data_IF_442427390323
#
_entry.id   IF_442427390323
#
_cell.length_a   1.000
_cell.length_b   1.000
_cell.length_c   1.000
_cell.angle_alpha   90.00
_cell.angle_beta   90.00
_cell.angle_gamma   90.00
#
_symmetry.space_group_name_H-M   'P 1'
#
loop_
_entity.id
_entity.type
_entity.pdbx_description
1 polymer ?
#
# COMPACT_ATOMS: atom_id res chain seq x y z
N UNK A 1 1.85 18.78 -5.37
CA UNK A 1 0.83 18.20 -3.92
C UNK A 1 1.00 19.56 -3.46
N UNK A 2 0.19 19.84 -2.82
CA UNK A 2 0.08 20.95 -1.59
C UNK A 2 -0.30 19.96 -0.25
N UNK A 3 0.72 19.67 0.29
CA UNK A 3 0.45 18.85 1.43
C UNK A 3 -0.20 20.07 2.60
N UNK A 4 -1.12 19.44 3.20
CA UNK A 4 -2.03 20.22 4.31
C UNK A 4 -0.76 20.09 5.78
N UNK A 5 -0.92 21.29 6.11
CA UNK A 5 -0.25 21.51 7.21
C UNK A 5 -1.14 21.85 8.58
N UNK A 6 -1.04 21.24 9.45
CA UNK A 6 -1.85 20.92 10.23
C UNK A 6 -0.88 21.25 11.98
N UNK A 7 -1.14 21.72 13.25
CA UNK A 7 -0.95 22.12 14.19
C UNK A 7 -1.91 21.21 14.96
N UNK A 8 -0.99 20.37 15.53
CA UNK A 8 -1.78 19.07 16.62
C UNK A 8 -1.01 20.01 17.81
N UNK A 9 -2.20 20.13 19.20
CA UNK A 9 -2.54 20.60 20.07
C UNK A 9 -2.78 19.24 20.99
N UNK A 10 -2.18 18.73 22.16
CA UNK A 10 -2.40 17.28 22.80
C UNK A 10 -3.13 18.19 23.72
N UNK A 11 -4.14 18.11 24.19
CA UNK A 11 -4.85 18.19 25.37
C UNK A 11 -3.87 17.92 26.51
N UNK A 12 -3.81 18.86 27.50
CA UNK A 12 -2.60 19.20 29.15
C UNK A 12 -3.58 17.89 29.70
N UNK A 13 -2.80 16.66 30.52
CA UNK A 13 -2.88 15.77 30.91
C UNK A 13 -3.05 15.71 32.08
N UNK A 14 -3.43 15.24 32.84
CA UNK A 14 -4.06 14.86 34.36
C UNK A 14 -2.91 15.32 35.18
N UNK A 15 -1.70 14.93 34.77
CA UNK A 15 -0.05 14.53 34.98
C UNK A 15 0.88 15.90 35.01
N UNK A 16 0.04 16.88 34.80
CA UNK A 16 0.50 18.58 34.52
C UNK A 16 2.32 18.58 33.42
N UNK A 17 2.16 17.64 32.58
CA UNK A 17 2.88 17.62 31.49
C UNK A 17 2.05 18.83 30.36
N UNK A 18 2.47 19.95 29.99
CA UNK A 18 2.00 20.49 28.92
C UNK A 18 1.99 19.57 27.64
N UNK A 19 0.64 19.20 27.29
CA UNK A 19 0.65 18.39 25.99
C UNK A 19 1.41 18.96 24.57
N UNK A 20 2.03 18.72 24.29
CA UNK A 20 3.14 18.86 22.94
C UNK A 20 2.48 20.13 21.91
N UNK A 21 3.03 21.02 21.52
CA UNK A 21 2.45 22.13 19.90
C UNK A 21 3.53 21.17 19.06
N UNK A 22 2.12 20.31 18.17
CA UNK A 22 3.18 19.54 16.97
C UNK A 22 2.58 19.94 15.60
N UNK A 23 3.74 20.70 15.14
CA UNK A 23 3.45 21.10 13.48
C UNK A 23 3.85 19.56 12.79
N UNK A 24 2.66 19.48 11.56
CA UNK A 24 2.77 18.12 11.35
C UNK A 24 2.20 18.77 9.13
N UNK A 25 2.94 17.85 9.15
CA UNK A 25 2.64 17.55 7.28
C UNK A 25 1.92 16.46 7.12
N UNK A 26 0.55 16.17 6.68
CA UNK A 26 -0.18 15.51 6.21
C UNK A 26 -0.27 15.18 4.34
N UNK A 27 0.62 14.56 3.85
CA UNK A 27 -0.21 13.83 2.42
C UNK A 27 -1.48 13.46 1.56
N UNK A 28 -2.21 14.99 1.10
CA UNK A 28 -3.42 14.46 1.18
C UNK A 28 -3.70 13.18 0.57
N UNK A 29 -3.26 12.82 -0.26
CA UNK A 29 -3.19 12.07 -1.41
C UNK A 29 -2.74 10.45 -0.80
N UNK A 30 -1.62 10.49 0.24
CA UNK A 30 -1.36 9.26 1.26
C UNK A 30 -2.85 9.21 2.25
N UNK A 31 -2.72 10.10 2.69
CA UNK A 31 -4.36 9.82 3.68
C UNK A 31 -5.67 9.70 2.96
N UNK A 32 -5.90 10.00 1.94
CA UNK A 32 -7.23 9.90 1.22
C UNK A 32 -7.44 8.38 0.67
N UNK A 33 -5.93 7.79 0.47
CA UNK A 33 -5.36 6.37 -0.06
C UNK A 33 -5.71 5.31 1.34
N UNK A 34 -5.72 6.05 2.13
CA UNK A 34 -6.04 4.66 3.87
C UNK A 34 -7.03 4.73 4.10
N UNK A 35 -8.00 6.01 3.82
CA UNK A 35 -9.21 6.20 4.42
C UNK A 35 -10.13 5.57 3.45
N UNK A 36 -9.90 5.49 2.31
CA UNK A 36 -10.14 4.67 1.49
C UNK A 36 -9.77 3.03 1.29
N UNK A 37 -8.68 2.36 1.41
CA UNK A 37 -8.72 1.39 1.56
C UNK A 37 -8.99 0.93 2.87
N UNK A 38 -9.23 1.25 4.13
CA UNK A 38 -9.89 0.62 5.20
C UNK A 38 -11.64 0.59 4.99
N UNK A 39 -11.93 2.04 3.98
CA UNK A 39 -13.49 1.22 3.80
C UNK A 39 -13.72 0.42 3.09
N UNK A 40 -12.80 0.44 2.07
CA UNK A 40 -12.96 -0.78 1.22
C UNK A 40 -12.88 -2.04 1.52
N UNK A 41 -11.63 -2.14 2.97
CA UNK A 41 -11.65 -3.62 3.35
C UNK A 41 -13.13 -4.02 3.97
N UNK A 42 -13.19 -3.08 4.74
CA UNK A 42 -14.63 -3.03 5.42
C UNK A 42 -15.47 -3.64 4.69
N UNK A 43 -16.02 -2.67 3.42
CA UNK A 43 -17.25 -2.83 2.67
C UNK A 43 -17.01 -4.43 1.52
N UNK A 44 -16.06 -5.13 1.87
CA UNK A 44 -15.96 -5.82 1.12
C UNK A 44 -15.95 -7.29 1.78
N UNK A 45 -16.17 -7.07 3.31
CA UNK A 45 -16.88 -8.08 4.01
C UNK A 45 -18.67 -8.35 4.19
N UNK A 46 -19.17 -9.45 3.87
CA UNK A 46 -20.67 -9.34 4.59
C UNK A 46 -20.60 -8.68 6.02
N UNK A 47 -22.09 -7.80 6.24
CA UNK A 47 -22.60 -7.36 7.14
C UNK A 47 -22.96 -8.14 7.78
N UNK A 48 -22.55 -8.70 9.14
CA UNK A 48 -22.30 -9.87 10.12
C UNK A 48 -23.38 -8.99 11.03
N UNK A 49 -24.79 -9.78 11.65
CA UNK A 49 -25.39 -9.31 12.61
C UNK A 49 -24.39 -9.05 14.10
N UNK A 50 -24.84 -8.78 15.19
CA UNK A 50 -24.16 -8.15 16.13
C UNK A 50 -23.50 -9.42 17.19
N UNK A 51 -24.34 -10.27 16.69
CA UNK A 51 -24.23 -11.98 17.37
C UNK A 51 -23.63 -12.88 16.78
N UNK A 52 -23.25 -12.87 16.08
CA UNK A 52 -22.25 -13.96 15.07
C UNK A 52 -21.22 -13.71 15.66
N UNK A 53 -20.20 -14.61 16.09
CA UNK A 53 -19.43 -14.87 16.54
C UNK A 53 -18.35 -15.89 15.16
N UNK A 54 -18.93 -15.64 14.11
CA UNK A 54 -18.87 -16.37 12.37
C UNK A 54 -17.78 -15.67 12.31
N UNK A 55 -16.91 -16.30 10.88
CA UNK A 55 -15.51 -16.06 10.16
C UNK A 55 -16.25 -14.97 9.63
N UNK A 56 -15.51 -13.95 9.53
CA UNK A 56 -15.99 -12.92 7.98
C UNK A 56 -15.78 -13.78 6.69
N UNK A 57 -16.96 -13.23 5.94
CA UNK A 57 -17.08 -14.04 4.55
C UNK A 57 -16.78 -12.75 3.83
N UNK A 58 -16.12 -12.77 2.91
CA UNK A 58 -15.91 -12.02 1.84
C UNK A 58 -16.94 -11.87 0.68
N UNK A 59 -17.71 -10.91 0.53
CA UNK A 59 -18.70 -10.80 -1.24
C UNK A 59 -17.76 -11.11 -2.20
N UNK A 60 -18.61 -12.38 -2.78
CA UNK A 60 -18.69 -12.64 -3.77
C UNK A 60 -19.61 -12.41 -5.06
N UNK A 61 -18.96 -12.78 -6.43
CA UNK A 61 -19.62 -11.97 -7.54
C UNK A 61 -19.51 -13.94 -8.44
N UNK A 62 -20.39 -14.16 -9.20
CA UNK A 62 -20.58 -15.11 -10.23
C UNK A 62 -20.08 -14.47 -11.53
N UNK A 63 -19.21 -15.43 -11.82
CA UNK A 63 -18.48 -15.52 -12.92
C UNK A 63 -18.61 -16.53 -14.39
N UNK A 64 -19.41 -15.92 -14.82
CA UNK A 64 -20.35 -16.92 -16.23
C UNK A 64 -19.70 -16.73 -17.59
N UNK A 65 -18.84 -17.46 -18.29
CA UNK A 65 -18.59 -18.89 -17.91
C UNK A 65 -17.46 -19.22 -16.73
N UNK A 66 -17.92 -20.31 -16.03
CA UNK A 66 -16.88 -19.81 -15.01
C UNK A 66 -15.70 -20.44 -15.92
N UNK A 67 -14.44 -19.99 -14.65
CA UNK A 67 -12.68 -19.65 -15.29
C UNK A 67 -12.59 -21.40 -15.38
N UNK A 68 -11.60 -21.81 -16.27
CA UNK A 68 -11.31 -23.03 -15.97
C UNK A 68 -9.73 -22.70 -16.04
N UNK A 69 -9.03 -23.23 -14.58
CA UNK A 69 -7.28 -23.04 -14.34
C UNK A 69 -6.78 -24.77 -14.01
N UNK A 70 -6.18 -24.56 -14.66
CA UNK A 70 -5.24 -25.45 -14.62
C UNK A 70 -4.67 -25.89 -13.36
N UNK A 71 -4.44 -27.01 -12.78
CA UNK A 71 -4.25 -27.21 -11.24
C UNK A 71 -3.28 -28.93 -10.98
N UNK A 72 -2.22 -28.92 -9.98
CA UNK A 72 -1.59 -30.03 -9.81
C UNK A 72 -2.66 -30.81 -9.62
N UNK A 73 -2.16 -31.93 -8.84
CA UNK A 73 -3.50 -33.60 -8.40
C UNK A 73 -3.28 -33.13 -7.20
N UNK A 74 -2.15 -32.39 -6.52
CA UNK A 74 -1.47 -32.00 -5.25
C UNK A 74 -2.63 -30.55 -4.69
N UNK A 75 -2.72 -29.98 -5.68
CA UNK A 75 -3.07 -28.69 -5.56
C UNK A 75 -4.92 -28.70 -5.54
N UNK A 76 -5.44 -29.82 -6.46
CA UNK A 76 -6.73 -29.84 -6.51
C UNK A 76 -7.42 -30.39 -4.91
N UNK A 77 -6.54 -31.58 -4.21
CA UNK A 77 -6.39 -32.16 -3.47
C UNK A 77 -6.70 -31.52 -2.14
N UNK A 78 -5.99 -30.71 -2.15
CA UNK A 78 -6.21 -29.43 -1.36
C UNK A 78 -6.90 -28.49 -1.41
N UNK A 79 -7.32 -27.75 -2.86
CA UNK A 79 -8.44 -27.06 -2.75
C UNK A 79 -9.89 -27.66 -2.41
N UNK A 80 -9.85 -29.07 -2.49
CA UNK A 80 -11.14 -30.00 -2.14
C UNK A 80 -11.34 -30.34 -0.39
N UNK A 81 -10.07 -29.89 0.12
CA UNK A 81 -9.83 -30.17 1.44
C UNK A 81 -10.17 -29.07 2.39
N UNK A 82 -9.94 -27.97 1.81
CA UNK A 82 -10.30 -26.47 2.02
C UNK A 82 -11.37 -25.53 1.49
N UNK A 83 -11.93 -26.33 0.90
CA UNK A 83 -12.88 -25.60 0.27
C UNK A 83 -13.88 -24.77 0.74
N UNK A 84 -14.44 -25.58 2.12
CA UNK A 84 -15.29 -24.36 3.25
C UNK A 84 -14.78 -23.14 3.38
N UNK A 85 -13.34 -22.96 3.87
CA UNK A 85 -12.41 -21.68 3.72
C UNK A 85 -12.23 -20.70 2.59
N UNK A 86 -12.61 -21.49 1.43
CA UNK A 86 -12.13 -20.98 0.24
C UNK A 86 -13.46 -19.96 -0.20
N UNK A 87 -14.85 -20.70 0.39
CA UNK A 87 -15.90 -20.10 0.06
C UNK A 87 -16.31 -18.55 1.09
N UNK A 88 -14.98 -18.73 2.30
CA UNK A 88 -15.74 -17.53 3.40
C UNK A 88 -14.36 -16.75 2.46
N UNK A 89 -13.43 -16.93 1.54
CA UNK A 89 -13.01 -15.91 1.21
C UNK A 89 -13.54 -15.66 -0.41
N UNK A 90 -14.82 -15.99 -0.84
CA UNK A 90 -15.46 -15.52 -1.80
C UNK A 90 -15.38 -16.80 -3.93
N UNK A 91 -14.51 -17.88 -3.00
CA UNK A 91 -14.02 -18.46 -4.09
C UNK A 91 -14.84 -19.40 -4.18
N UNK A 92 -15.98 -20.03 -5.34
CA UNK A 92 -16.16 -21.36 -5.54
C UNK A 92 -15.96 -21.82 -6.31
N UNK A 93 -15.00 -23.18 -6.24
CA UNK A 93 -14.39 -24.25 -6.97
C UNK A 93 -15.36 -25.08 -7.03
N UNK A 94 -15.80 -25.73 -8.60
CA UNK A 94 -16.14 -26.93 -9.27
C UNK A 94 -14.92 -27.49 -9.40
N UNK A 95 -14.69 -29.32 -9.48
CA UNK A 95 -14.37 -30.23 -9.73
C UNK A 95 -14.58 -31.29 -10.49
N UNK A 96 -14.71 -31.10 -11.79
CA UNK A 96 -14.68 -31.75 -13.21
C UNK A 96 -14.18 -33.63 -12.42
N UNK A 97 -14.29 -34.56 -13.40
CA UNK A 97 -13.96 -35.50 -13.35
C UNK A 97 -12.36 -35.61 -12.84
N UNK A 98 -12.20 -36.62 -12.12
CA UNK A 98 -11.39 -36.80 -11.35
C UNK A 98 -9.69 -36.80 -12.39
N UNK A 99 -9.86 -37.54 -13.88
CA UNK A 99 -8.51 -37.72 -14.40
C UNK A 99 -8.18 -35.83 -15.46
N UNK A 100 -8.91 -34.86 -14.90
CA UNK A 100 -8.52 -33.69 -15.63
C UNK A 100 -8.46 -32.66 -14.56
N UNK A 101 -6.91 -32.11 -14.95
CA UNK A 101 -6.03 -31.08 -14.33
C UNK A 101 -6.40 -30.00 -14.26
N UNK A 102 -8.05 -29.96 -15.00
CA UNK A 102 -8.10 -28.54 -14.16
C UNK A 102 -10.11 -28.72 -13.01
N UNK A 103 -9.63 -27.08 -12.71
CA UNK A 103 -10.48 -26.58 -11.71
C UNK A 103 -11.96 -26.02 -12.78
N UNK A 104 -12.41 -25.71 -12.56
CA UNK A 104 -13.79 -24.49 -12.57
C UNK A 104 -13.80 -23.59 -11.11
N UNK A 105 -13.53 -22.06 -11.51
CA UNK A 105 -13.99 -21.04 -10.39
C UNK A 105 -15.13 -20.24 -10.93
N UNK A 106 -16.02 -20.60 -10.31
CA UNK A 106 -18.02 -20.35 -10.65
C UNK A 106 -18.20 -19.02 -9.83
N UNK A 107 -17.41 -18.66 -8.97
CA UNK A 107 -17.46 -17.04 -8.04
C UNK A 107 -16.25 -16.63 -7.35
N UNK A 108 -15.99 -15.79 -7.58
CA UNK A 108 -14.72 -14.89 -7.05
C UNK A 108 -15.07 -13.67 -6.19
N UNK A 109 -14.20 -13.10 -5.38
CA UNK A 109 -13.85 -12.07 -4.49
C UNK A 109 -14.76 -10.69 -5.04
N UNK A 110 -15.59 -10.47 -5.24
CA UNK A 110 -16.71 -9.21 -5.65
C UNK A 110 -15.54 -7.89 -6.24
N UNK A 111 -14.58 -7.40 -6.05
CA UNK A 111 -13.65 -6.27 -6.18
C UNK A 111 -12.45 -7.37 -6.61
N UNK A 112 -12.89 -8.40 -7.41
CA UNK A 112 -12.74 -9.06 -9.19
C UNK A 112 -12.96 -8.36 -10.21
N UNK A 113 -14.18 -8.73 -9.80
CA UNK A 113 -14.93 -8.42 -11.15
C UNK A 113 -15.25 -6.84 -11.17
N UNK A 114 -15.13 -6.06 -9.86
CA UNK A 114 -15.12 -4.24 -9.97
C UNK A 114 -14.11 -4.20 -10.57
N UNK A 115 -12.47 -4.70 -10.11
CA UNK A 115 -11.41 -4.24 -10.94
C UNK A 115 -11.43 -4.54 -12.73
N UNK A 116 -12.13 -5.75 -12.98
CA UNK A 116 -12.08 -6.01 -14.46
C UNK A 116 -13.06 -5.07 -15.31
N UNK A 117 -14.35 -4.84 -14.30
CA UNK A 117 -15.19 -3.59 -14.49
C UNK A 117 -14.23 -2.35 -15.07
N UNK A 118 -13.10 -1.84 -14.00
CA UNK A 118 -13.16 -0.46 -14.00
C UNK A 118 -11.79 -0.67 -15.02
N UNK A 119 -10.87 -1.69 -15.38
CA UNK A 119 -9.80 -2.20 -16.53
C UNK A 119 -10.54 -1.78 -18.09
N UNK A 120 -11.67 -2.60 -18.29
CA UNK A 120 -12.69 -2.57 -19.42
C UNK A 120 -13.06 -1.21 -19.65
N UNK A 121 -13.55 -0.25 -19.06
CA UNK A 121 -14.22 0.99 -19.18
C UNK A 121 -12.81 1.48 -19.33
N UNK A 122 -11.72 1.70 -19.19
CA UNK A 122 -10.50 2.40 -19.97
C UNK A 122 -9.85 1.95 -21.05
N UNK A 123 -10.47 0.98 -21.59
CA UNK A 123 -9.94 0.01 -22.98
C UNK A 123 -8.95 -1.14 -22.71
N UNK A 124 -8.34 -1.44 -21.18
CA UNK A 124 -7.51 -2.06 -21.26
C UNK A 124 -7.95 -4.03 -21.30
N UNK A 125 -7.20 -4.45 -21.20
CA UNK A 125 -7.30 -5.82 -21.18
C UNK A 125 -7.85 -6.35 -20.27
N UNK A 126 -8.35 -7.93 -20.03
CA UNK A 126 -9.13 -8.49 -19.24
C UNK A 126 -8.12 -9.01 -17.76
N UNK A 127 -8.04 -8.73 -16.61
CA UNK A 127 -7.50 -9.25 -15.72
C UNK A 127 -7.96 -10.11 -15.30
N UNK A 128 -9.28 -9.94 -14.92
CA UNK A 128 -9.63 -11.61 -13.90
C UNK A 128 -9.15 -12.98 -13.64
N UNK A 129 -9.11 -13.36 -14.67
CA UNK A 129 -8.37 -14.70 -15.02
C UNK A 129 -6.58 -14.59 -14.52
N UNK A 130 -5.98 -13.67 -14.91
CA UNK A 130 -4.82 -13.98 -14.20
C UNK A 130 -4.86 -13.67 -12.69
N UNK A 131 -5.78 -13.08 -12.16
CA UNK A 131 -5.64 -12.06 -10.73
C UNK A 131 -6.51 -13.32 -10.01
N UNK A 132 -6.95 -14.25 -10.59
CA UNK A 132 -7.73 -15.46 -9.73
C UNK A 132 -6.60 -16.42 -9.74
N UNK A 133 -5.56 -16.76 -10.71
CA UNK A 133 -4.63 -17.49 -10.75
C UNK A 133 -3.57 -17.22 -9.77
N UNK A 134 -3.45 -15.90 -9.46
CA UNK A 134 -2.64 -15.75 -7.77
C UNK A 134 -3.58 -15.54 -7.33
N UNK A 135 -4.40 -15.78 -7.09
CA UNK A 135 -4.93 -15.87 -5.67
C UNK A 135 -5.06 -17.08 -5.10
N UNK A 136 -5.42 -18.28 -6.33
CA UNK A 136 -5.25 -19.74 -5.97
C UNK A 136 -3.74 -20.20 -5.79
N UNK A 137 -2.78 -19.37 -6.46
CA UNK A 137 -1.52 -19.98 -6.06
C UNK A 137 -1.10 -19.58 -4.78
N UNK A 138 -1.68 -17.97 -4.26
CA UNK A 138 -1.40 -17.72 -2.90
C UNK A 138 -2.22 -18.46 -1.72
N UNK A 139 -3.66 -18.89 -2.60
CA UNK A 139 -4.39 -19.71 -0.99
C UNK A 139 -3.58 -21.32 -0.78
N UNK A 140 -3.07 -21.88 -1.82
CA UNK A 140 -2.00 -22.93 -2.16
C UNK A 140 -1.13 -23.16 -1.14
N UNK A 141 -0.38 -22.17 -1.68
CA UNK A 141 1.02 -22.01 -0.83
C UNK A 141 1.09 -21.74 0.96
N UNK A 142 -0.21 -20.64 1.00
CA UNK A 142 -0.71 -20.56 2.37
C UNK A 142 -0.75 -21.82 3.27
N UNK A 143 -2.00 -22.25 2.43
CA UNK A 143 -2.38 -24.29 3.14
C UNK A 143 -0.71 -24.80 3.22
N UNK A 144 -0.07 -25.25 2.56
CA UNK A 144 0.93 -25.71 2.61
C UNK A 144 1.74 -25.36 3.32
N UNK A 145 2.12 -24.10 3.73
CA UNK A 145 3.08 -23.59 4.80
C UNK A 145 2.30 -23.43 5.80
N UNK A 146 0.92 -22.96 5.88
CA UNK A 146 0.56 -22.51 7.54
C UNK A 146 -0.79 -23.41 7.88
N UNK A 147 -0.53 -24.55 7.41
CA UNK A 147 -1.84 -25.61 7.89
C UNK A 147 -3.12 -25.17 7.68
N UNK A 148 -3.41 -24.08 6.87
CA UNK A 148 -4.85 -23.19 6.92
C UNK A 148 -5.22 -22.59 7.86
N UNK A 149 -4.05 -22.09 8.79
CA UNK A 149 -4.53 -20.86 9.41
C UNK A 149 -5.17 -19.64 8.73
N UNK A 150 -6.09 -19.30 9.64
CA UNK A 150 -6.82 -18.57 8.87
C UNK A 150 -6.25 -16.72 9.83
N UNK A 151 -5.16 -16.53 8.23
CA UNK A 151 -4.53 -15.06 8.59
C UNK A 151 -5.35 -13.80 7.85
N UNK A 152 -4.52 -12.51 7.69
CA UNK A 152 -5.03 -11.67 7.25
C UNK A 152 -6.22 -11.46 6.17
N UNK A 153 -6.52 -10.77 6.14
CA UNK A 153 -6.93 -10.50 4.20
C UNK A 153 -6.09 -11.14 3.24
N UNK A 154 -6.14 -11.91 2.30
CA UNK A 154 -5.34 -12.16 1.12
C UNK A 154 -4.53 -11.23 0.87
N UNK A 155 -3.51 -11.21 0.31
CA UNK A 155 -2.50 -10.07 -0.28
C UNK A 155 -3.13 -10.17 -2.17
N UNK A 156 -3.54 -10.91 -2.44
CA UNK A 156 -4.25 -10.98 -4.05
C UNK A 156 -4.85 -9.62 -3.33
N UNK A 157 -6.08 -9.89 -2.69
CA UNK A 157 -7.29 -9.47 -2.16
C UNK A 157 -7.10 -8.18 -1.65
N UNK A 158 -5.99 -7.61 -1.02
CA UNK A 158 -5.49 -6.61 -0.24
C UNK A 158 -4.73 -5.82 -1.46
N UNK A 159 -3.95 -5.88 -2.48
CA UNK A 159 -3.41 -5.55 -3.49
C UNK A 159 -4.35 -4.56 -4.39
N UNK A 160 -5.94 -5.88 -4.74
CA UNK A 160 -6.61 -5.19 -5.71
C UNK A 160 -7.49 -4.06 -5.08
N UNK A 161 -7.45 -3.95 -3.57
CA UNK A 161 -8.26 -2.86 -2.93
C UNK A 161 -7.29 -2.03 -2.79
N UNK A 162 -5.91 -1.82 -2.41
CA UNK A 162 -4.88 -1.19 -2.83
C UNK A 162 -5.01 -0.33 -3.71
N UNK A 163 -4.80 -0.82 -4.93
CA UNK A 163 -5.26 -0.18 -6.41
C UNK A 163 -6.42 0.23 -6.46
N UNK A 164 -7.50 -0.03 -6.02
CA UNK A 164 -8.93 0.59 -6.15
C UNK A 164 -8.92 1.47 -5.57
N UNK A 165 -8.32 2.05 -4.48
CA UNK A 165 -8.14 2.87 -3.02
C UNK A 165 -7.11 3.96 -3.71
N UNK A 166 -6.04 3.72 -4.49
CA UNK A 166 -5.29 4.54 -5.40
C UNK A 166 -5.55 5.41 -6.36
N UNK A 167 -7.14 4.45 -7.08
CA UNK A 167 -7.39 5.03 -8.13
C UNK A 167 -8.72 6.40 -8.03
N UNK A 168 -9.30 5.89 -7.02
CA UNK A 168 -10.35 6.62 -6.22
C UNK A 168 -9.81 8.19 -5.25
N UNK A 169 -8.74 8.20 -4.88
CA UNK A 169 -7.70 9.18 -3.90
C UNK A 169 -8.06 10.16 -4.38
N UNK A 170 -7.99 11.17 -3.58
CA UNK A 170 -7.47 12.98 -4.27
C UNK A 170 -6.34 12.84 -5.05
N UNK A 171 -6.40 13.53 -6.40
CA UNK A 171 -5.28 13.86 -7.00
C UNK A 171 -4.45 14.67 -7.03
N UNK A 172 -3.18 14.54 -7.57
CA UNK A 172 -1.66 15.75 -7.19
C UNK A 172 -2.96 17.27 -8.03
N UNK A 173 -2.99 18.45 -7.47
CA UNK A 173 -3.40 19.26 -7.89
C UNK A 173 -4.47 20.00 -7.84
N UNK A 174 -5.36 18.60 -7.52
CA UNK A 174 -7.01 18.86 -6.47
C UNK A 174 -7.01 19.70 -5.28
N UNK A 175 -7.26 21.24 -5.67
CA UNK A 175 -7.48 21.84 -4.13
C UNK A 175 -8.55 21.27 -3.10
N UNK A 176 -8.16 20.91 -1.90
CA UNK A 176 -9.50 21.06 -0.73
C UNK A 176 -9.49 22.25 -0.05
N UNK A 177 -10.99 22.49 -0.01
CA UNK A 177 -11.53 23.45 0.91
C UNK A 177 -11.03 22.79 2.23
N UNK A 178 -11.36 24.19 3.20
CA UNK A 178 -10.64 23.96 4.34
C UNK A 178 -11.63 22.97 5.53
N UNK A 179 -12.99 23.12 4.74
CA UNK A 179 -13.83 21.71 5.23
C UNK A 179 -13.81 20.52 4.88
N UNK A 180 -13.51 19.89 3.91
CA UNK A 180 -12.90 18.91 3.14
C UNK A 180 -11.65 18.70 3.64
N UNK A 181 -10.50 19.39 4.49
CA UNK A 181 -9.42 19.01 4.89
C UNK A 181 -9.71 18.58 5.89
N UNK A 182 -10.60 19.29 7.16
CA UNK A 182 -11.05 18.46 8.17
C UNK A 182 -11.90 17.24 8.44
N UNK A 183 -12.59 17.06 7.31
CA UNK A 183 -13.17 15.80 7.03
C UNK A 183 -12.14 14.69 6.50
N UNK A 184 -11.18 15.38 5.90
CA UNK A 184 -10.24 14.09 5.63
C UNK A 184 -9.46 13.89 7.03
N UNK A 185 -9.14 14.43 7.71
CA UNK A 185 -8.70 14.73 8.96
C UNK A 185 -9.47 13.24 10.19
N UNK A 186 -10.43 13.91 10.24
CA UNK A 186 -11.60 13.22 11.05
C UNK A 186 -11.17 11.86 10.64
N UNK A 187 -11.75 11.23 9.51
CA UNK A 187 -12.27 10.18 8.76
C UNK A 187 -10.28 9.36 8.82
N UNK A 188 -9.21 10.06 8.50
CA UNK A 188 -8.47 9.50 8.73
C UNK A 188 -7.80 8.87 10.45
N UNK A 189 -8.29 9.68 11.62
CA UNK A 189 -8.31 9.89 12.39
C UNK A 189 -9.17 8.72 12.97
N UNK A 190 -9.70 8.46 12.32
CA UNK A 190 -10.73 6.54 12.54
C UNK A 190 -10.17 5.66 11.86
N UNK A 191 -9.03 5.75 10.98
CA UNK A 191 -8.41 4.04 10.38
C UNK A 191 -7.60 3.73 11.34
N UNK A 192 -6.81 2.53 11.65
CA UNK A 192 -6.19 1.61 12.32
C UNK A 192 -4.76 1.83 11.87
N UNK A 193 -4.82 2.23 10.69
CA UNK A 193 -2.96 2.68 10.49
C UNK A 193 -2.59 3.91 10.01
N UNK A 194 -3.19 5.47 10.45
CA UNK A 194 -3.50 6.45 9.85
C UNK A 194 -2.02 7.40 9.26
N UNK A 195 -0.91 6.25 9.60
CA UNK A 195 0.49 6.70 9.21
C UNK A 195 1.15 6.53 8.07
N UNK A 196 0.11 5.36 7.12
CA UNK A 196 1.14 5.37 5.89
C UNK A 196 -0.27 4.75 5.02
N UNK A 197 -0.01 4.90 3.84
CA UNK A 197 -0.44 4.87 2.72
C UNK A 197 -1.15 3.45 2.28
N UNK A 198 -2.02 3.42 1.07
CA UNK A 198 -2.46 2.15 0.82
C UNK A 198 -1.58 0.84 0.21
N UNK A 199 -0.20 2.24 -0.01
CA UNK A 199 1.08 1.05 -0.47
C UNK A 199 2.41 1.57 0.32
N UNK A 200 2.27 1.89 1.37
CA UNK A 200 2.74 1.40 2.65
C UNK A 200 3.97 3.02 2.40
N UNK A 201 3.53 4.03 1.84
CA UNK A 201 3.91 5.20 2.16
C UNK A 201 3.76 6.33 3.40
N UNK A 202 4.59 7.29 3.95
CA UNK A 202 4.00 7.58 5.20
C UNK A 202 2.68 8.75 4.70
N UNK A 203 1.69 9.08 5.34
CA UNK A 203 0.31 9.39 4.94
C UNK A 203 0.79 11.15 6.35
N UNK A 204 1.71 10.90 7.43
CA UNK A 204 1.94 12.29 7.75
C UNK A 204 3.37 12.60 8.36
N UNK A 205 4.08 13.47 8.59
CA UNK A 205 5.40 13.93 9.21
C UNK A 205 5.62 14.60 10.05
N UNK A 206 6.08 14.26 11.40
CA UNK A 206 6.38 15.70 12.09
C UNK A 206 6.83 16.55 11.92
N UNK A 207 6.83 17.70 11.71
CA UNK A 207 7.41 18.56 11.46
C UNK A 207 8.87 19.06 12.54
N UNK A 208 7.85 19.55 13.17
CA UNK A 208 8.84 20.88 14.19
C UNK A 208 7.72 20.26 15.81
N UNK A 209 8.38 20.31 17.03
CA UNK A 209 7.75 20.50 17.90
C UNK A 209 7.90 22.18 18.58
N UNK A 210 6.69 22.67 18.61
CA UNK A 210 6.42 24.38 18.62
C UNK A 210 7.06 24.50 19.95
N UNK A 211 7.01 24.12 21.08
CA UNK A 211 7.58 24.14 22.16
C UNK A 211 8.94 24.73 22.69
N UNK A 212 9.60 23.53 21.81
CA UNK A 212 10.87 23.73 21.61
C UNK A 212 11.55 25.26 20.77
N UNK A 213 10.33 25.11 19.92
CA UNK A 213 11.24 26.37 18.80
C UNK A 213 11.61 27.65 19.48
N UNK A 214 10.79 28.11 20.14
CA UNK A 214 11.02 29.29 21.04
C UNK A 214 12.80 29.38 21.73
N UNK A 215 13.23 28.80 21.86
CA UNK A 215 14.53 28.50 22.51
C UNK A 215 16.02 28.93 21.28
N UNK A 216 15.66 28.65 20.28
CA UNK A 216 16.89 28.68 18.96
C UNK A 216 16.50 30.17 18.48
N UNK A 217 17.35 30.75 18.49
CA UNK A 217 18.47 32.07 17.52
C UNK A 217 17.82 32.27 16.58
N UNK A 218 16.85 32.96 16.00
CA UNK A 218 17.05 33.36 14.08
C UNK A 218 18.37 33.11 13.64
N UNK A 219 18.52 32.18 13.24
CA UNK A 219 19.98 32.41 12.48
C UNK A 219 19.34 32.49 10.87
N UNK A 220 19.17 33.94 10.24
CA UNK A 220 18.75 34.17 8.85
C UNK A 220 19.76 33.49 8.03
N UNK A 221 18.77 32.76 7.63
CA UNK A 221 19.87 31.91 6.34
C UNK A 221 20.36 33.27 5.08
N UNK A 222 21.49 33.31 5.06
CA UNK A 222 22.33 34.09 4.43
C UNK A 222 22.04 34.46 2.65
N UNK A 223 20.79 34.10 2.15
CA UNK A 223 19.71 34.46 0.74
C UNK A 223 21.10 35.27 0.33
N UNK A 224 22.03 36.27 0.44
CA UNK A 224 22.22 36.63 -0.64
C UNK A 224 23.55 35.78 -0.96
N UNK A 225 23.96 35.10 -0.03
CA UNK A 225 25.21 34.16 -0.67
C UNK A 225 25.02 33.14 -0.99
N UNK A 226 23.18 32.86 -1.00
CA UNK A 226 22.85 31.49 -1.38
C UNK A 226 22.08 32.37 -3.15
N UNK A 227 21.78 32.83 -3.48
CA UNK A 227 21.60 33.73 -4.51
C UNK A 227 23.30 34.12 -5.31
N UNK A 228 24.10 34.49 -4.70
CA UNK A 228 25.47 33.90 -5.51
C UNK A 228 26.06 33.05 -5.64
N UNK A 229 25.95 31.80 -5.09
CA UNK A 229 25.52 30.58 -5.29
C UNK A 229 25.52 30.37 -6.78
N UNK A 230 23.83 30.52 -6.96
CA UNK A 230 22.73 30.20 -7.80
C UNK A 230 23.38 31.05 -9.13
N UNK A 231 23.96 32.16 -8.75
CA UNK A 231 23.87 32.78 -10.04
C UNK A 231 25.57 32.15 -10.68
N UNK A 232 26.51 32.34 -9.99
CA UNK A 232 27.90 31.43 -10.11
C UNK A 232 27.48 30.57 -10.98
N UNK A 233 26.28 29.16 -10.20
CA UNK A 233 26.14 28.06 -11.20
C UNK A 233 25.66 28.17 -12.64
N UNK A 234 24.66 29.49 -12.83
CA UNK A 234 24.25 29.78 -14.14
C UNK A 234 24.98 30.24 -15.04
N UNK A 235 26.69 30.86 -14.61
CA UNK A 235 27.32 31.43 -15.24
C UNK A 235 28.95 30.21 -15.88
N UNK A 236 28.72 29.65 -14.91
CA UNK A 236 29.90 28.62 -14.99
C UNK A 236 29.59 26.78 -14.92
N UNK A 237 28.44 26.86 -14.19
CA UNK A 237 27.83 25.19 -14.12
C UNK A 237 27.39 24.68 -15.71
N UNK A 238 26.89 25.61 -16.85
CA UNK A 238 27.42 25.02 -18.02
C UNK A 238 27.83 24.62 -18.64
N UNK A 239 29.40 24.99 -18.06
CA UNK A 239 30.65 24.72 -18.92
C UNK A 239 31.25 23.42 -18.79
N UNK A 240 30.02 22.64 -18.90
CA UNK A 240 30.85 20.90 -19.29
C UNK A 240 29.47 19.76 -19.76
N UNK A 241 29.30 20.03 -21.18
CA UNK A 241 28.37 18.85 -21.65
C UNK A 241 29.16 17.63 -21.24
N UNK A 242 29.17 16.85 -20.95
CA UNK A 242 29.42 15.36 -20.45
C UNK A 242 27.93 14.11 -21.20
N UNK A 243 28.01 14.12 -21.90
CA UNK A 243 27.13 13.27 -22.46
C UNK A 243 27.13 11.92 -21.81
N UNK A 244 26.55 11.64 -20.84
CA UNK A 244 26.31 10.54 -19.91
C UNK A 244 25.22 9.31 -20.72
N UNK A 245 25.74 9.02 -21.90
CA UNK A 245 24.93 7.93 -22.39
C UNK A 245 26.23 6.75 -22.53
N UNK A 246 27.20 6.94 -22.52
CA UNK A 246 28.67 6.05 -22.97
C UNK A 246 29.35 5.91 -21.65
N UNK A 247 29.20 5.67 -20.73
CA UNK A 247 30.24 5.00 -19.53
C UNK A 247 29.76 4.16 -18.22
N UNK A 248 28.53 3.57 -18.64
CA UNK A 248 27.97 2.43 -17.53
C UNK A 248 28.62 1.30 -18.16
N UNK A 249 29.92 1.00 -17.92
CA UNK A 249 30.51 -0.06 -18.01
C UNK A 249 31.99 -0.13 -17.88
N UNK A 250 32.00 -0.92 -16.89
CA UNK A 250 33.63 -1.08 -16.25
C UNK A 250 33.86 0.19 -15.54
N UNK A 251 34.20 0.09 -13.88
CA UNK A 251 35.35 -0.93 -13.47
C UNK A 251 34.20 -1.16 -11.70
N UNK A 252 34.62 -2.50 -11.17
CA UNK A 252 34.40 -2.84 -10.24
C UNK A 252 35.95 -2.87 -9.45
N UNK A 253 36.14 -2.13 -8.15
CA UNK A 253 37.85 -1.85 -7.76
C UNK A 253 38.14 -3.28 -7.34
N UNK A 254 39.45 -3.21 -7.45
CA UNK A 254 39.94 -5.09 -6.92
C UNK A 254 40.58 -5.02 -6.04
N UNK A 255 40.14 -5.92 -5.30
CA UNK A 255 40.56 -6.46 -3.75
C UNK A 255 42.03 -6.44 -4.33
N UNK A 256 43.08 -6.11 -3.31
CA UNK A 256 44.54 -6.38 -2.83
C UNK A 256 44.90 -7.31 -2.15
N UNK A 257 45.66 -8.22 -2.19
CA UNK A 257 45.69 -9.35 -1.31
C UNK A 257 47.04 -9.34 -0.70
N UNK A 258 47.19 -9.82 0.46
CA UNK A 258 48.70 -9.93 1.22
C UNK A 258 49.39 -8.84 1.70
N UNK A 259 50.33 -8.42 2.35
CA UNK A 259 50.28 -9.35 4.02
C UNK A 259 51.06 -8.39 5.02
N UNK A 260 50.54 -9.12 6.23
CA UNK A 260 51.23 -9.66 7.26
C UNK A 260 52.21 -9.06 8.58
N UNK A 261 51.40 -8.79 9.48
CA UNK A 261 51.99 -8.73 11.27
C UNK A 261 53.21 -7.21 11.44
N UNK A 262 52.96 -6.94 12.58
CA UNK A 262 53.50 -7.41 14.21
C UNK A 262 52.41 -6.66 15.13
N UNK A 263 52.16 -6.96 16.43
CA UNK A 263 52.65 -7.08 17.44
C UNK A 263 53.19 -5.59 17.94
N UNK A 264 52.57 -5.12 18.91
CA UNK A 264 53.29 -4.39 20.26
C UNK A 264 52.38 -3.83 20.97
N UNK A 265 52.36 -4.17 22.32
CA UNK A 265 51.82 -3.39 23.84
C UNK A 265 50.43 -2.78 23.54
#
# INVERSE_FOLDING_TARGET
MIPLILRLETPVTMDGFIGGNLLVLVDQHAAHERVRLEQLITDSYEKQPPQSSGRKKLLSSTIIPPLAITVSEEQRRLLRSYHKYLEDLGLELIFPDASDPLILVGKVPLCFVEREASELRRGRAPVTKSIVEEFIREQVELIQTTGGIQGTLPLTVQKVLASQACHGAIKFNDCLSLEESYRLIEALSLCQLPFQCAHGRPSMLPLADLDHLEQEKEVKPNIAKLRKLARAWHLFGKAEGCDTRQSLQQSVPPVNPHGNRAMDL
#
